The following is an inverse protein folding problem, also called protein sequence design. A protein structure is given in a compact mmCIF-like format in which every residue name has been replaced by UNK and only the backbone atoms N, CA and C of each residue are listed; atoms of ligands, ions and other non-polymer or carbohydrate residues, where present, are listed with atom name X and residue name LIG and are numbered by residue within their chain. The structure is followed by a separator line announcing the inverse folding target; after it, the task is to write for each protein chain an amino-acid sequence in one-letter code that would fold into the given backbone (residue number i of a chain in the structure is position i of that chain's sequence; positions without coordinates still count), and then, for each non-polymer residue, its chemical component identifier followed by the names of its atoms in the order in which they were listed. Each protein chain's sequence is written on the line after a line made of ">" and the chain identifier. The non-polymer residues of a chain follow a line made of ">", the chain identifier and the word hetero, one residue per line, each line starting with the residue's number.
data_IF_280583957672
#
_entry.id   IF_280583957672
#
_cell.length_a   1.000
_cell.length_b   1.000
_cell.length_c   1.000
_cell.angle_alpha   90.00
_cell.angle_beta   90.00
_cell.angle_gamma   90.00
#
_symmetry.space_group_name_H-M   'P 1'
#
loop_
_entity.id
_entity.type
_entity.pdbx_description
1 polymer ?
#
# COMPACT_ATOMS: atom_id res chain seq x y z
N UNK A 1 1.45 43.39 -27.42
CA UNK A 1 0.62 42.60 -26.91
C UNK A 1 0.99 42.42 -25.44
N UNK A 2 1.68 43.68 -24.57
CA UNK A 2 1.95 43.29 -23.15
C UNK A 2 1.10 43.30 -22.01
N UNK A 3 -0.16 43.89 -22.51
CA UNK A 3 -1.01 43.98 -21.29
C UNK A 3 -2.46 43.54 -20.86
N UNK A 4 -2.14 41.79 -21.36
CA UNK A 4 -3.14 41.01 -20.87
C UNK A 4 -2.78 40.33 -19.49
N UNK A 5 -3.87 40.83 -18.96
CA UNK A 5 -3.81 40.00 -17.64
C UNK A 5 -4.83 38.57 -17.67
N UNK A 6 -5.52 38.33 -18.27
CA UNK A 6 -6.54 37.21 -18.59
C UNK A 6 -6.08 37.31 -19.43
N UNK A 7 -6.19 35.69 -19.78
CA UNK A 7 -6.37 34.74 -20.98
C UNK A 7 -7.39 33.63 -20.78
N UNK A 8 -8.54 33.52 -21.65
CA UNK A 8 -9.53 32.32 -21.39
C UNK A 8 -9.52 31.71 -22.83
N UNK A 9 -8.91 30.51 -22.95
CA UNK A 9 -9.17 29.71 -23.87
C UNK A 9 -9.95 28.30 -23.67
N UNK A 10 -10.90 28.38 -22.85
CA UNK A 10 -11.66 27.26 -22.58
C UNK A 10 -12.70 26.76 -23.56
N UNK A 11 -13.51 25.15 -23.45
CA UNK A 11 -13.76 24.91 -24.53
C UNK A 11 -13.71 24.97 -26.02
N UNK A 12 -12.08 24.72 -26.37
CA UNK A 12 -11.78 24.29 -27.19
C UNK A 12 -10.93 22.61 -27.55
N UNK A 13 -9.76 22.52 -29.09
CA UNK A 13 -9.75 21.07 -29.06
C UNK A 13 -8.07 21.30 -29.23
N UNK A 14 -7.71 22.34 -28.25
CA UNK A 14 -5.86 22.42 -27.99
C UNK A 14 -5.56 20.88 -26.95
N UNK A 15 -4.60 20.14 -27.76
CA UNK A 15 -4.03 18.93 -27.69
C UNK A 15 -2.83 19.82 -26.87
N UNK A 16 -1.92 20.94 -26.78
CA UNK A 16 -0.78 21.36 -25.86
C UNK A 16 -1.54 23.33 -25.46
N UNK A 17 -0.65 23.23 -24.81
CA UNK A 17 -0.73 25.12 -24.15
C UNK A 17 0.70 25.57 -25.21
N UNK A 18 0.52 26.74 -25.83
CA UNK A 18 0.68 27.26 -26.93
C UNK A 18 2.01 27.68 -26.16
N UNK A 19 3.33 27.66 -27.11
CA UNK A 19 4.68 27.94 -26.19
C UNK A 19 4.16 29.69 -26.39
N UNK A 20 4.11 29.81 -27.39
CA UNK A 20 3.66 31.30 -27.69
C UNK A 20 3.10 32.56 -26.46
N UNK A 21 2.46 31.95 -25.78
CA UNK A 21 1.61 32.20 -24.84
C UNK A 21 2.62 33.13 -23.55
N UNK A 22 3.83 32.52 -23.36
CA UNK A 22 5.08 32.80 -22.65
C UNK A 22 4.90 34.39 -22.67
N UNK A 23 5.14 35.04 -24.01
CA UNK A 23 5.24 35.96 -24.62
C UNK A 23 4.37 37.23 -23.81
N UNK A 24 3.10 36.30 -22.99
CA UNK A 24 2.46 37.57 -22.39
C UNK A 24 2.92 37.59 -21.00
N UNK A 25 3.74 38.31 -20.84
CA UNK A 25 4.63 38.46 -19.47
C UNK A 25 3.61 39.19 -18.22
N UNK A 26 2.64 39.64 -18.38
CA UNK A 26 1.93 40.26 -17.75
C UNK A 26 0.45 39.94 -16.94
N UNK A 27 0.79 38.27 -17.96
CA UNK A 27 -0.65 37.22 -17.63
C UNK A 27 -0.83 36.80 -16.13
N UNK A 28 -1.78 37.29 -15.86
CA UNK A 28 -2.05 36.66 -14.44
C UNK A 28 -3.32 35.31 -13.96
N UNK A 29 -4.18 35.08 -15.10
CA UNK A 29 -4.72 34.32 -14.81
C UNK A 29 -5.11 33.69 -16.30
N UNK A 30 -4.89 32.67 -16.05
CA UNK A 30 -5.04 31.68 -17.27
C UNK A 30 -5.60 30.56 -17.52
N UNK A 31 -6.83 30.41 -17.99
CA UNK A 31 -7.86 29.19 -18.29
C UNK A 31 -7.94 28.50 -19.92
N UNK A 32 -7.51 27.46 -19.42
CA UNK A 32 -7.68 26.44 -20.37
C UNK A 32 -8.25 25.22 -20.62
N UNK A 33 -9.52 25.25 -19.12
CA UNK A 33 -10.21 24.27 -19.26
C UNK A 33 -11.13 23.62 -20.51
N UNK A 34 -11.63 22.54 -20.44
CA UNK A 34 -12.62 22.14 -21.46
C UNK A 34 -12.00 21.94 -22.68
N UNK A 35 -10.31 21.17 -23.20
CA UNK A 35 -9.72 21.16 -23.72
C UNK A 35 -9.42 19.28 -24.36
N UNK A 36 -8.25 19.28 -24.71
CA UNK A 36 -7.69 17.92 -24.74
C UNK A 36 -6.21 17.76 -24.54
N UNK A 37 -5.57 18.79 -23.58
CA UNK A 37 -4.35 18.64 -23.14
C UNK A 37 -3.67 17.32 -22.40
N UNK A 38 -3.18 16.80 -22.94
CA UNK A 38 -2.02 15.81 -22.40
C UNK A 38 -1.41 15.64 -21.09
N UNK A 39 -0.84 16.82 -21.09
CA UNK A 39 0.38 17.86 -20.21
C UNK A 39 0.36 18.89 -19.92
N UNK A 40 1.03 19.57 -18.80
CA UNK A 40 1.24 20.84 -18.44
C UNK A 40 2.85 21.22 -18.54
N UNK A 41 3.57 21.92 -19.59
CA UNK A 41 4.48 21.77 -20.39
C UNK A 41 5.48 22.48 -19.41
N UNK A 42 7.00 22.48 -19.30
CA UNK A 42 8.01 22.74 -18.41
C UNK A 42 8.19 24.52 -18.33
N UNK A 43 7.77 24.61 -19.78
CA UNK A 43 7.65 26.81 -19.87
C UNK A 43 6.75 26.97 -18.68
N UNK A 44 5.49 26.48 -18.12
CA UNK A 44 4.68 27.31 -16.94
C UNK A 44 5.42 27.93 -16.33
N UNK A 45 6.76 27.59 -15.96
CA UNK A 45 7.59 28.53 -14.92
C UNK A 45 7.51 30.24 -15.62
N UNK A 46 7.67 30.12 -17.01
CA UNK A 46 8.27 31.48 -17.79
C UNK A 46 6.66 32.35 -17.06
N UNK A 47 5.61 31.81 -16.96
CA UNK A 47 4.55 32.97 -16.35
C UNK A 47 4.46 33.51 -15.26
N UNK A 48 5.81 34.76 -15.44
CA UNK A 48 5.96 35.08 -13.59
C UNK A 48 4.78 35.93 -12.75
N UNK A 49 3.90 36.48 -13.43
CA UNK A 49 2.87 36.87 -12.95
C UNK A 49 1.33 36.20 -12.68
N UNK A 50 1.76 34.39 -12.89
CA UNK A 50 1.02 33.80 -12.93
C UNK A 50 0.12 33.67 -11.57
N UNK A 51 -1.21 34.06 -11.02
CA UNK A 51 -1.98 34.17 -10.14
C UNK A 51 -2.80 32.74 -10.14
N UNK A 52 -3.46 32.92 -10.85
CA UNK A 52 -4.65 31.90 -11.20
C UNK A 52 -4.65 31.07 -12.72
N UNK A 53 -4.40 29.24 -12.50
CA UNK A 53 -4.48 28.80 -13.57
C UNK A 53 -5.48 27.84 -13.58
N UNK A 54 -6.40 27.66 -14.35
CA UNK A 54 -7.42 26.31 -14.82
C UNK A 54 -7.17 25.55 -16.21
N UNK A 55 -6.84 24.47 -15.34
CA UNK A 55 -7.06 23.20 -17.29
C UNK A 55 -7.96 22.00 -16.76
N UNK A 56 -8.98 22.50 -15.72
CA UNK A 56 -10.14 21.59 -15.49
C UNK A 56 -10.81 20.88 -16.72
N UNK A 57 -11.11 20.01 -16.88
CA UNK A 57 -12.01 19.10 -18.14
C UNK A 57 -10.99 18.61 -19.30
N UNK A 58 -9.89 18.54 -18.99
CA UNK A 58 -8.59 17.77 -19.95
C UNK A 58 -8.42 16.11 -20.07
N UNK A 59 -7.25 16.06 -20.27
CA UNK A 59 -6.89 14.64 -20.50
C UNK A 59 -5.22 14.39 -19.89
N UNK A 60 -4.89 15.77 -18.58
CA UNK A 60 -3.61 15.61 -18.57
C UNK A 60 -3.55 14.33 -17.80
N UNK A 61 -2.35 13.67 -18.33
CA UNK A 61 -1.13 12.52 -17.36
C UNK A 61 -0.60 13.13 -16.31
N UNK A 62 -0.08 14.16 -16.49
CA UNK A 62 1.53 14.17 -15.71
C UNK A 62 1.42 15.86 -15.92
N UNK A 63 1.75 16.55 -14.62
CA UNK A 63 1.80 18.32 -14.29
C UNK A 63 3.15 18.55 -14.07
N UNK A 64 3.78 19.21 -14.75
CA UNK A 64 5.50 19.52 -15.17
C UNK A 64 5.64 19.62 -13.18
N UNK A 65 6.83 19.50 -13.01
CA UNK A 65 7.95 20.03 -12.12
C UNK A 65 7.75 21.62 -11.41
N UNK A 66 7.91 21.93 -12.94
CA UNK A 66 8.21 23.54 -12.61
C UNK A 66 6.97 24.37 -12.51
N UNK A 67 5.70 23.79 -12.68
CA UNK A 67 4.78 24.69 -11.34
C UNK A 67 5.06 24.74 -10.41
N UNK A 68 5.86 24.13 -9.80
CA UNK A 68 6.11 24.73 -8.31
C UNK A 68 7.27 26.02 -8.53
N UNK A 69 7.53 26.33 -9.53
CA UNK A 69 8.32 27.79 -9.55
C UNK A 69 7.71 28.59 -10.04
N UNK A 70 6.42 28.67 -9.76
CA UNK A 70 5.77 29.92 -10.26
C UNK A 70 5.73 30.70 -8.88
N UNK A 71 6.21 31.88 -9.17
CA UNK A 71 6.49 32.76 -7.55
C UNK A 71 4.69 33.38 -7.03
N UNK A 72 4.19 33.67 -7.90
CA UNK A 72 2.78 34.22 -7.20
C UNK A 72 0.83 33.45 -7.62
N UNK A 73 1.42 31.94 -7.78
CA UNK A 73 0.23 31.28 -8.08
C UNK A 73 -0.49 31.24 -6.89
N UNK A 74 -1.64 31.67 -7.11
CA UNK A 74 -2.55 31.35 -5.57
C UNK A 74 -3.51 30.21 -6.02
N UNK A 75 -4.08 30.10 -7.39
CA UNK A 75 -5.41 29.36 -7.80
C UNK A 75 -4.61 28.54 -8.68
N UNK A 76 -4.92 27.20 -8.41
CA UNK A 76 -4.66 25.94 -9.37
C UNK A 76 -5.91 25.18 -9.23
N UNK A 77 -6.55 24.83 -10.67
CA UNK A 77 -7.60 24.50 -10.82
C UNK A 77 -7.87 22.82 -11.89
N UNK A 78 -7.56 21.55 -11.94
CA UNK A 78 -7.28 20.78 -12.54
C UNK A 78 -7.99 19.54 -12.40
N UNK A 79 -9.22 19.44 -11.77
CA UNK A 79 -10.28 18.51 -11.66
C UNK A 79 -10.46 18.10 -13.11
N UNK A 80 -11.76 16.68 -13.28
CA UNK A 80 -11.69 16.11 -14.17
C UNK A 80 -10.72 15.78 -15.56
N UNK A 81 -9.31 15.06 -14.75
CA UNK A 81 -8.28 15.27 -15.76
C UNK A 81 -7.68 13.51 -15.35
N UNK A 82 -6.20 13.02 -16.29
CA UNK A 82 -5.96 11.34 -15.92
C UNK A 82 -4.76 12.13 -14.87
N UNK A 83 -4.10 12.90 -14.25
CA UNK A 83 -3.19 12.91 -13.25
C UNK A 83 -3.10 12.00 -12.15
N UNK A 84 -1.92 10.84 -12.15
CA UNK A 84 -2.02 10.44 -11.35
C UNK A 84 -0.48 10.51 -10.59
N UNK A 85 0.25 11.63 -11.27
CA UNK A 85 1.38 12.32 -10.59
C UNK A 85 1.37 13.98 -10.02
N UNK A 86 1.53 14.56 -8.83
CA UNK A 86 1.38 15.50 -8.83
C UNK A 86 2.82 15.89 -8.28
N UNK A 87 3.39 16.93 -8.96
CA UNK A 87 5.02 17.23 -8.44
C UNK A 87 5.41 18.37 -7.22
N UNK A 88 6.39 17.21 -6.91
CA UNK A 88 6.62 17.42 -5.53
C UNK A 88 6.86 18.81 -5.17
N UNK A 89 7.11 19.66 -6.03
CA UNK A 89 7.71 21.15 -6.08
C UNK A 89 5.94 22.15 -5.45
N UNK A 90 5.34 21.65 -6.10
CA UNK A 90 3.74 22.21 -5.85
C UNK A 90 3.66 22.34 -4.97
N UNK A 91 4.22 21.68 -3.28
CA UNK A 91 3.78 21.70 -1.81
C UNK A 91 4.93 22.74 -1.53
N UNK A 92 5.35 23.20 -2.29
CA UNK A 92 6.21 24.50 -1.68
C UNK A 92 5.86 25.53 -1.76
N UNK A 93 4.46 25.72 -2.58
CA UNK A 93 4.25 26.90 -3.11
C UNK A 93 3.24 27.04 -1.54
N UNK A 94 3.89 28.61 -0.90
CA UNK A 94 3.19 28.57 0.57
C UNK A 94 1.84 29.23 0.57
N UNK A 95 0.85 29.83 -0.48
CA UNK A 95 -0.48 29.94 0.00
C UNK A 95 -1.51 29.86 -1.47
N UNK A 96 -0.79 28.18 -1.77
CA UNK A 96 -1.82 27.94 -3.16
C UNK A 96 -3.50 27.32 -2.66
N UNK A 97 -4.07 28.20 -3.13
CA UNK A 97 -5.88 27.93 -2.75
C UNK A 97 -5.83 26.72 -3.94
N UNK A 98 -6.26 25.44 -3.65
CA UNK A 98 -6.49 24.50 -4.35
C UNK A 98 -7.93 24.49 -4.95
N UNK A 99 -8.89 25.22 -5.41
CA UNK A 99 -10.38 25.66 -5.35
C UNK A 99 -11.04 24.80 -6.07
N UNK A 100 -10.62 23.87 -7.15
CA UNK A 100 -11.81 22.61 -7.33
C UNK A 100 -10.99 21.36 -6.54
N UNK A 101 -11.87 20.38 -6.59
CA UNK A 101 -12.36 18.83 -6.63
C UNK A 101 -11.27 18.30 -7.34
N UNK A 102 -9.63 18.54 -7.39
CA UNK A 102 -8.44 17.69 -7.73
C UNK A 102 -8.84 17.08 -6.32
N UNK A 103 -8.64 15.59 -6.02
CA UNK A 103 -9.20 14.98 -4.82
C UNK A 103 -7.54 15.54 -4.08
N UNK A 104 -7.40 16.41 -3.50
CA UNK A 104 -7.03 16.30 -2.36
C UNK A 104 -8.71 16.40 -1.36
N UNK A 105 -9.72 15.89 -1.86
CA UNK A 105 -10.93 15.51 -0.86
C UNK A 105 -9.60 15.36 0.29
N UNK A 106 -10.21 15.23 1.26
CA UNK A 106 -9.52 14.83 2.20
C UNK A 106 -9.68 13.78 2.43
N UNK A 107 -11.40 13.53 2.21
CA UNK A 107 -11.62 11.70 2.56
C UNK A 107 -12.96 11.86 1.18
N UNK A 108 -12.68 12.14 -0.18
CA UNK A 108 -13.42 12.01 -0.89
C UNK A 108 -14.28 11.23 -1.02
N UNK A 109 -15.81 11.68 -0.70
CA UNK A 109 -17.02 10.69 -0.28
C UNK A 109 -17.68 9.75 0.65
N UNK A 110 -16.12 9.30 1.59
CA UNK A 110 -16.45 8.91 2.27
C UNK A 110 -17.11 9.15 3.40
N UNK A 111 -18.18 8.16 4.04
CA UNK A 111 -19.15 8.24 5.06
C UNK A 111 -18.74 9.49 6.18
N UNK A 112 -19.74 10.30 6.39
CA UNK A 112 -19.47 11.92 7.75
C UNK A 112 -18.99 11.13 9.03
N UNK A 113 -18.88 9.34 9.03
CA UNK A 113 -18.88 9.09 10.04
C UNK A 113 -17.20 9.08 10.16
N UNK A 114 -16.80 8.64 9.01
CA UNK A 114 -15.06 8.06 8.59
C UNK A 114 -14.60 9.74 8.75
N UNK A 115 -15.46 10.58 8.60
CA UNK A 115 -14.18 12.05 8.35
C UNK A 115 -13.73 12.38 9.92
N UNK A 116 -15.38 12.30 10.70
CA UNK A 116 -15.21 12.25 12.01
C UNK A 116 -14.15 11.81 13.06
N UNK A 117 -14.25 10.63 12.69
CA UNK A 117 -13.35 9.56 13.31
C UNK A 117 -11.52 9.78 12.86
N UNK A 118 -11.88 10.42 11.25
CA UNK A 118 -9.89 10.69 11.42
C UNK A 118 -10.00 11.72 11.88
N UNK A 119 -10.30 13.09 12.16
CA UNK A 119 -10.35 14.44 12.72
C UNK A 119 -10.06 13.89 14.32
N UNK A 120 -10.85 13.33 14.75
CA UNK A 120 -10.56 13.56 16.04
C UNK A 120 -9.06 12.20 16.98
N UNK A 121 -8.85 11.36 15.85
CA UNK A 121 -7.67 10.43 16.26
C UNK A 121 -6.30 10.67 15.75
N UNK A 122 -6.32 11.73 14.31
CA UNK A 122 -5.50 11.53 13.60
C UNK A 122 -4.94 12.75 12.78
N UNK A 123 -5.69 13.85 12.90
CA UNK A 123 -5.77 15.15 11.70
C UNK A 123 -4.39 15.55 12.28
N UNK A 124 -3.86 15.65 13.06
CA UNK A 124 -3.19 16.77 14.35
C UNK A 124 -1.43 15.73 13.99
N UNK A 125 -1.60 14.49 13.75
CA UNK A 125 0.11 13.88 13.72
C UNK A 125 0.38 14.80 12.77
N UNK A 126 2.14 14.82 13.00
CA UNK A 126 2.91 15.61 12.04
C UNK A 126 2.54 14.76 10.80
N UNK A 127 2.71 13.25 10.65
CA UNK A 127 2.71 12.51 8.85
C UNK A 127 1.14 12.30 9.12
N UNK A 128 0.29 12.53 9.22
CA UNK A 128 -1.41 12.27 8.82
C UNK A 128 -1.91 12.42 7.68
N UNK A 129 -1.04 14.00 6.96
CA UNK A 129 -0.92 14.44 5.99
C UNK A 129 -0.86 13.40 4.31
N UNK A 130 0.42 12.39 5.28
CA UNK A 130 0.99 11.81 3.62
C UNK A 130 -0.09 10.52 3.25
N UNK A 131 -0.94 9.90 4.84
CA UNK A 131 -1.42 8.96 4.94
C UNK A 131 -2.96 9.65 4.57
N UNK A 132 -3.55 10.78 4.44
CA UNK A 132 -4.58 11.44 3.83
C UNK A 132 -4.51 11.71 2.34
N UNK A 133 -3.40 11.31 1.85
CA UNK A 133 -2.92 11.73 0.30
C UNK A 133 -2.82 10.24 -0.23
N UNK A 134 -2.41 9.40 0.90
CA UNK A 134 -2.53 7.81 0.04
C UNK A 134 -3.87 7.56 0.08
N UNK A 135 -4.70 7.60 1.64
CA UNK A 135 -6.55 7.55 0.96
C UNK A 135 -7.08 7.76 -0.20
N UNK A 136 -6.54 9.06 -0.08
CA UNK A 136 -7.42 9.82 -1.72
C UNK A 136 -6.76 9.14 -2.90
N UNK A 137 -5.59 8.53 -3.08
CA UNK A 137 -5.19 8.26 -4.25
C UNK A 137 -6.19 7.14 -3.93
N UNK A 138 -5.97 6.13 -3.32
CA UNK A 138 -6.55 4.87 -3.34
C UNK A 138 -8.06 4.48 -3.91
N UNK A 139 -8.82 6.06 -3.01
CA UNK A 139 -10.07 6.23 -3.46
C UNK A 139 -10.24 6.57 -4.73
N UNK A 140 -8.91 7.06 -5.55
CA UNK A 140 -9.55 7.33 -6.69
C UNK A 140 -9.35 6.16 -7.94
N UNK A 141 -8.78 5.43 -7.80
CA UNK A 141 -8.25 4.26 -8.35
C UNK A 141 -9.63 3.50 -8.42
N UNK A 142 -10.56 3.63 -6.73
CA UNK A 142 -11.69 2.44 -7.21
C UNK A 142 -12.74 3.77 -7.43
N UNK A 143 -12.71 4.85 -7.90
CA UNK A 143 -13.61 5.41 -8.29
C UNK A 143 -13.66 5.13 -10.21
N UNK A 144 -12.98 4.50 -10.44
CA UNK A 144 -12.74 4.13 -12.16
C UNK A 144 -13.49 2.93 -11.59
N UNK A 145 -14.39 2.18 -10.77
CA UNK A 145 -15.62 1.15 -10.45
C UNK A 145 -16.51 1.79 -10.53
N UNK A 146 -17.42 2.11 -11.54
CA UNK A 146 -18.78 3.13 -10.97
C UNK A 146 -19.99 2.50 -10.32
N UNK A 147 -19.51 1.34 -9.43
CA UNK A 147 -20.43 0.87 -8.51
C UNK A 147 -20.68 1.27 -7.18
N UNK A 148 -21.78 1.49 -6.79
CA UNK A 148 -21.54 2.24 -5.14
C UNK A 148 -21.12 0.52 -3.99
N UNK A 149 -21.25 -0.69 -4.53
CA UNK A 149 -20.66 -1.57 -3.73
C UNK A 149 -19.11 -1.65 -3.56
N UNK A 150 -18.99 -1.15 -4.31
CA UNK A 150 -16.94 -1.11 -4.32
C UNK A 150 -16.40 0.32 -3.34
N UNK A 151 -17.40 0.95 -3.07
CA UNK A 151 -16.85 2.16 -1.88
C UNK A 151 -17.52 1.39 -0.84
N UNK A 152 -18.10 0.74 -0.47
CA UNK A 152 -18.73 0.03 0.98
C UNK A 152 -17.70 -0.83 1.46
N UNK A 153 -17.18 -1.76 0.57
CA UNK A 153 -15.81 -2.93 0.72
C UNK A 153 -15.06 -1.83 1.03
N UNK A 154 -14.29 -0.53 0.73
CA UNK A 154 -13.57 -0.06 0.41
C UNK A 154 -13.25 0.99 1.86
N UNK A 155 -14.65 1.05 2.50
CA UNK A 155 -14.86 1.71 3.73
C UNK A 155 -14.59 1.11 4.79
N UNK A 156 -15.14 -0.23 4.28
CA UNK A 156 -15.04 -1.34 5.16
C UNK A 156 -13.42 -1.69 6.18
N UNK A 157 -12.72 -1.67 4.48
CA UNK A 157 -11.27 -2.26 4.72
C UNK A 157 -10.39 -0.77 5.46
N UNK A 158 -10.66 0.08 5.33
CA UNK A 158 -10.19 1.47 5.76
C UNK A 158 -10.75 1.77 6.94
N UNK A 159 -11.96 1.48 7.27
CA UNK A 159 -12.22 1.44 8.68
C UNK A 159 -11.65 0.37 9.59
N UNK A 160 -10.96 -0.79 9.64
CA UNK A 160 -10.65 -1.71 10.16
C UNK A 160 -8.91 -1.44 10.18
N UNK A 161 -8.46 -0.84 9.16
CA UNK A 161 -7.23 0.10 9.66
C UNK A 161 -6.81 1.19 10.64
N UNK A 162 -8.33 1.94 10.21
CA UNK A 162 -8.26 3.10 11.68
C UNK A 162 -8.75 2.40 12.93
N UNK A 163 -9.07 1.52 13.01
CA UNK A 163 -9.56 0.79 14.54
C UNK A 163 -8.09 0.16 14.64
N UNK A 164 -7.34 -1.04 14.24
CA UNK A 164 -6.24 -0.72 14.62
C UNK A 164 -5.00 0.45 14.47
N UNK A 165 -5.19 1.48 13.86
CA UNK A 165 -4.24 2.52 14.49
C UNK A 165 -4.60 3.24 15.70
N UNK A 166 -5.75 2.89 15.78
CA UNK A 166 -6.62 3.78 17.09
C UNK A 166 -6.06 3.17 18.42
N UNK A 167 -5.66 1.77 18.59
CA UNK A 167 -5.44 0.61 19.33
C UNK A 167 -3.67 0.46 19.76
N UNK A 168 -3.20 0.67 18.65
CA UNK A 168 -1.91 0.41 18.25
C UNK A 168 -1.03 1.44 18.06
N UNK A 169 -0.32 1.81 19.18
CA UNK A 169 0.57 3.44 18.04
C UNK A 169 1.65 2.84 17.71
N UNK A 170 2.25 1.33 17.62
CA UNK A 170 3.52 1.14 16.36
C UNK A 170 2.61 0.83 15.01
N UNK A 171 1.94 0.32 15.05
CA UNK A 171 0.99 -0.08 13.88
C UNK A 171 0.81 0.85 13.28
N UNK A 172 -0.40 2.29 14.12
CA UNK A 172 -0.29 3.80 13.71
C UNK A 172 0.86 3.89 12.40
N UNK A 173 2.48 3.88 13.40
CA UNK A 173 3.36 4.32 12.98
C UNK A 173 3.89 3.84 11.67
N UNK A 174 3.50 2.36 11.71
CA UNK A 174 3.93 1.36 10.45
C UNK A 174 2.58 2.28 9.58
N UNK A 175 1.57 2.06 9.65
CA UNK A 175 0.51 2.65 8.38
C UNK A 175 1.24 3.87 7.93
N UNK A 176 2.15 5.47 8.57
CA UNK A 176 1.97 6.32 8.41
C UNK A 176 4.10 6.45 7.38
N UNK A 177 4.92 5.34 7.93
CA UNK A 177 6.00 5.16 7.46
C UNK A 177 5.52 4.16 6.30
N UNK A 178 4.72 3.46 6.21
CA UNK A 178 4.28 3.13 4.13
C UNK A 178 3.86 3.80 3.49
N UNK A 179 2.72 5.00 3.94
CA UNK A 179 2.39 6.17 3.13
C UNK A 179 3.43 6.57 2.66
N UNK A 180 4.05 7.35 3.94
CA UNK A 180 5.45 8.08 3.36
C UNK A 180 6.42 7.47 2.38
N UNK A 181 6.46 6.48 2.45
CA UNK A 181 7.31 5.51 1.29
C UNK A 181 6.81 5.34 0.11
N UNK A 182 5.39 4.98 0.36
CA UNK A 182 4.42 5.00 -1.33
C UNK A 182 4.80 6.54 -2.02
N UNK A 183 4.15 7.34 -0.73
CA UNK A 183 4.27 8.52 -1.19
C UNK A 183 5.71 9.11 -2.17
N UNK A 184 6.91 9.07 -1.41
CA UNK A 184 7.93 9.31 -2.28
C UNK A 184 8.76 8.66 -2.40
N UNK A 185 8.87 7.35 -2.81
CA UNK A 185 9.81 6.40 -3.69
C UNK A 185 9.27 5.71 -4.87
N UNK A 186 7.75 5.53 -4.80
CA UNK A 186 6.83 5.16 -6.26
C UNK A 186 5.05 4.91 -6.16
N UNK A 187 4.87 6.36 -6.59
CA UNK A 187 3.48 6.31 -6.91
C UNK A 187 2.22 5.20 -7.01
N UNK A 188 3.14 4.51 -7.85
CA UNK A 188 2.02 2.70 -8.00
C UNK A 188 2.03 1.66 -7.11
N UNK A 189 2.47 1.96 -5.59
CA UNK A 189 2.59 1.30 -4.43
C UNK A 189 1.43 1.07 -3.98
N UNK A 190 0.38 1.82 -3.66
CA UNK A 190 -0.94 2.42 -2.98
C UNK A 190 -1.46 0.96 -2.82
N UNK A 191 -1.89 -0.34 -3.45
CA UNK A 191 -2.99 -1.28 -3.34
C UNK A 191 -2.16 -2.47 -2.51
N UNK A 192 -0.21 -2.17 -3.14
CA UNK A 192 0.64 -3.34 -2.15
C UNK A 192 1.44 -2.97 -0.86
N UNK A 193 1.19 -1.60 -0.78
CA UNK A 193 1.25 -1.28 0.68
C UNK A 193 -0.21 -1.49 1.67
N UNK A 194 -1.38 -1.33 1.10
CA UNK A 194 -2.42 -1.50 2.10
C UNK A 194 -2.47 -3.13 2.05
N UNK A 195 -2.15 -4.11 0.45
CA UNK A 195 -2.18 -5.24 1.06
C UNK A 195 -1.27 -5.87 1.99
N UNK A 196 0.38 -5.28 2.42
CA UNK A 196 1.22 -5.34 3.08
C UNK A 196 0.80 -5.06 4.48
N UNK A 197 -0.33 -3.89 5.01
CA UNK A 197 -0.54 -3.05 6.05
C UNK A 197 -2.16 -4.22 6.28
N UNK A 198 -2.88 -4.81 5.26
CA UNK A 198 -3.62 -5.70 5.88
C UNK A 198 -3.36 -7.18 6.80
N UNK A 199 -2.45 -7.63 6.06
CA UNK A 199 -1.22 -8.75 6.37
C UNK A 199 -1.07 -8.02 7.80
N UNK A 200 -0.16 -7.31 7.85
CA UNK A 200 0.00 -7.01 9.09
C UNK A 200 -0.54 -7.25 10.38
N UNK A 201 -1.95 -6.67 10.15
CA UNK A 201 -2.94 -6.34 10.77
C UNK A 201 -3.52 -8.26 11.47
N UNK A 202 -3.27 -8.94 10.29
CA UNK A 202 -3.36 -10.80 10.92
C UNK A 202 -2.25 -10.83 11.62
N UNK A 203 -0.95 -10.30 11.80
CA UNK A 203 0.19 -10.45 12.02
C UNK A 203 -0.01 -9.76 13.59
N UNK A 204 -0.46 -8.64 13.62
CA UNK A 204 -0.99 -8.04 14.97
C UNK A 204 -2.26 -8.74 15.61
N UNK A 205 -2.69 -9.28 14.76
CA UNK A 205 -4.68 -10.04 15.56
C UNK A 205 -3.74 -11.82 16.62
N UNK A 206 -3.07 -11.55 15.41
CA UNK A 206 -2.16 -13.24 16.05
C UNK A 206 -1.74 -13.03 17.64
N UNK A 207 -0.76 -12.17 17.50
CA UNK A 207 -0.02 -11.31 18.62
C UNK A 207 -0.68 -10.62 19.72
N UNK A 208 -1.85 -10.15 19.66
CA UNK A 208 -2.56 -9.28 20.86
C UNK A 208 -3.67 -10.08 21.18
N UNK A 209 -3.78 -10.76 20.57
CA UNK A 209 -5.32 -12.08 21.18
C UNK A 209 -5.40 -13.46 21.95
N UNK A 210 -5.28 -13.44 22.55
CA UNK A 210 -5.63 -14.75 23.54
C UNK A 210 -6.38 -16.18 22.55
N UNK A 211 -6.25 -16.06 21.13
CA UNK A 211 -6.45 -16.90 20.24
C UNK A 211 -6.90 -18.48 20.66
N UNK A 212 -7.45 -18.97 20.60
CA UNK A 212 -7.45 -20.34 20.30
C UNK A 212 -6.71 -21.22 19.41
N UNK A 213 -6.06 -22.62 19.58
CA UNK A 213 -5.18 -22.35 18.20
C UNK A 213 -5.74 -22.61 16.56
N UNK A 214 -6.51 -23.38 17.07
CA UNK A 214 -8.00 -23.15 15.77
C UNK A 214 -8.24 -21.91 14.91
N UNK A 215 -7.91 -20.83 15.43
CA UNK A 215 -8.78 -19.10 15.44
C UNK A 215 -7.52 -18.69 14.79
N UNK A 216 -5.81 -19.34 15.84
CA UNK A 216 -4.98 -18.57 14.96
C UNK A 216 -4.26 -19.22 13.88
N UNK A 217 -4.96 -20.68 13.49
CA UNK A 217 -4.54 -21.44 12.08
C UNK A 217 -5.81 -20.87 11.36
N UNK A 218 -6.85 -20.78 11.55
CA UNK A 218 -7.93 -20.11 10.74
C UNK A 218 -7.16 -18.54 10.07
N UNK A 219 -6.10 -17.67 10.67
CA UNK A 219 -5.97 -16.42 10.65
C UNK A 219 -5.05 -16.55 9.87
N UNK A 220 -3.87 -17.80 9.67
CA UNK A 220 -2.63 -17.89 9.55
C UNK A 220 -3.27 -18.42 7.70
N UNK A 221 -4.34 -19.06 7.59
CA UNK A 221 -4.76 -20.02 6.57
C UNK A 221 -5.38 -18.72 5.79
N UNK A 222 -6.08 -17.29 5.68
CA UNK A 222 -6.48 -16.65 5.83
C UNK A 222 -5.02 -15.67 4.92
N UNK A 223 -4.00 -15.40 6.00
CA UNK A 223 -2.85 -14.85 5.19
C UNK A 223 -2.23 -15.53 4.45
N UNK A 224 -2.07 -16.77 4.38
CA UNK A 224 -1.79 -17.86 3.28
C UNK A 224 -1.83 -17.18 1.85
N UNK A 225 -3.82 -17.34 1.49
CA UNK A 225 -4.89 -17.17 0.77
C UNK A 225 -4.54 -15.92 0.12
N UNK A 226 -4.36 -15.01 1.13
CA UNK A 226 -4.30 -13.44 0.42
C UNK A 226 -3.22 -13.66 -0.65
N UNK A 227 -1.77 -13.51 0.72
CA UNK A 227 -0.63 -13.55 -0.33
C UNK A 227 -0.14 -14.63 -1.56
N UNK A 228 -0.99 -15.94 -1.44
CA UNK A 228 -0.67 -16.51 -2.52
C UNK A 228 -1.47 -16.24 -4.02
N UNK A 229 -2.66 -15.90 -3.78
CA UNK A 229 -3.72 -15.12 -4.33
C UNK A 229 -2.80 -13.73 -5.69
N UNK A 230 -2.39 -13.13 -4.37
CA UNK A 230 -1.43 -11.79 -4.72
C UNK A 230 -0.48 -12.16 -5.61
N UNK A 231 0.08 -13.44 -5.41
CA UNK A 231 1.64 -13.39 -6.27
C UNK A 231 0.80 -13.92 -7.55
N UNK A 232 0.01 -15.19 -7.42
CA UNK A 232 -0.39 -15.28 -9.04
C UNK A 232 -1.11 -14.47 -9.81
N UNK A 233 -1.64 -13.26 -9.24
CA UNK A 233 -2.69 -11.63 -9.94
C UNK A 233 -1.05 -11.13 -10.55
N UNK A 234 -0.21 -10.62 -9.68
CA UNK A 234 1.59 -10.51 -10.33
C UNK A 234 1.77 -11.11 -11.31
N UNK A 235 1.80 -11.86 -11.52
CA UNK A 235 2.32 -12.94 -11.96
C UNK A 235 1.52 -13.22 -13.72
N UNK A 236 0.43 -12.81 -13.28
CA UNK A 236 -0.56 -12.88 -14.56
C UNK A 236 -0.80 -11.07 -15.07
N UNK A 237 -0.75 -10.75 -14.37
CA UNK A 237 -0.48 -9.01 -14.83
C UNK A 237 0.85 -8.99 -15.75
N UNK A 238 1.77 -9.21 -15.40
CA UNK A 238 3.36 -9.18 -16.13
C UNK A 238 3.38 -10.01 -17.05
N UNK A 239 2.78 -11.13 -17.34
CA UNK A 239 2.39 -12.06 -18.51
C UNK A 239 1.68 -11.41 -19.18
N UNK A 240 0.51 -10.50 -19.35
CA UNK A 240 -0.01 -9.32 -20.42
C UNK A 240 0.48 -8.19 -20.44
N UNK A 241 1.00 -7.98 -19.53
CA UNK A 241 2.25 -6.51 -19.78
C UNK A 241 3.08 -6.86 -20.95
N UNK A 242 3.56 -7.63 -20.84
CA UNK A 242 4.66 -8.71 -21.75
C UNK A 242 4.10 -8.63 -22.97
N UNK A 243 3.08 -9.36 -22.76
CA UNK A 243 2.32 -9.60 -24.04
C UNK A 243 1.83 -8.04 -25.05
N UNK A 244 1.74 -7.53 -24.25
CA UNK A 244 1.21 -6.04 -24.79
C UNK A 244 2.08 -4.75 -24.92
N UNK A 245 3.97 -5.19 -24.88
CA UNK A 245 4.54 -4.61 -25.10
C UNK A 245 4.84 -3.19 -24.09
N UNK A 246 4.07 -3.48 -22.95
CA UNK A 246 3.48 -2.14 -21.59
C UNK A 246 4.93 -1.65 -21.46
N UNK A 247 5.22 -0.34 -21.35
CA UNK A 247 6.12 0.44 -20.51
C UNK A 247 6.22 -0.12 -18.99
N UNK A 248 7.24 0.04 -18.16
CA UNK A 248 7.69 -0.54 -17.26
C UNK A 248 6.44 0.98 -16.22
N UNK A 249 5.97 1.91 -16.39
CA UNK A 249 4.99 2.84 -15.71
C UNK A 249 3.34 1.91 -15.90
N UNK A 250 3.46 1.53 -17.54
CA UNK A 250 2.04 0.56 -17.43
C UNK A 250 1.98 -0.46 -16.42
N UNK A 251 3.11 -1.63 -16.73
CA UNK A 251 3.57 -2.59 -15.92
C UNK A 251 2.71 -2.82 -14.47
N UNK A 252 3.20 -1.78 -13.61
CA UNK A 252 2.73 -1.41 -12.24
C UNK A 252 1.01 -1.40 -12.14
N UNK A 253 0.45 -0.53 -13.20
CA UNK A 253 -1.28 -0.01 -12.89
C UNK A 253 -1.27 -1.07 -13.18
N UNK A 254 -1.33 -2.20 -14.44
CA UNK A 254 -1.68 -3.69 -14.69
C UNK A 254 -1.40 -4.51 -13.47
N UNK A 255 -0.54 -4.12 -13.27
CA UNK A 255 -0.49 -5.93 -12.05
C UNK A 255 -1.42 -4.86 -10.60
N UNK A 256 -1.70 -3.80 -10.15
CA UNK A 256 -2.59 -3.22 -9.69
C UNK A 256 -3.99 -3.77 -9.15
N UNK A 257 -4.26 -3.16 -10.83
CA UNK A 257 -5.68 -3.19 -11.32
C UNK A 257 -5.90 -4.87 -11.22
N UNK A 258 -5.24 -5.71 -11.76
CA UNK A 258 -5.45 -7.07 -11.89
C UNK A 258 -5.38 -8.21 -10.57
N UNK A 259 -4.88 -7.30 -9.64
CA UNK A 259 -4.65 -8.15 -8.26
C UNK A 259 -5.87 -7.71 -7.60
N UNK A 260 -6.36 -6.07 -7.34
CA UNK A 260 -7.86 -5.81 -7.39
C UNK A 260 -8.78 -6.82 -8.12
N UNK A 261 -8.97 -6.55 -8.75
CA UNK A 261 -9.48 -7.48 -9.62
C UNK A 261 -10.16 -8.80 -9.05
N UNK A 262 -8.73 -9.84 -8.77
CA UNK A 262 -8.66 -10.94 -8.66
C UNK A 262 -9.37 -10.68 -6.92
N UNK A 263 -9.07 -9.94 -6.17
CA UNK A 263 -9.82 -10.10 -4.42
C UNK A 263 -11.17 -9.63 -5.38
N UNK A 264 -11.66 -9.01 -5.35
CA UNK A 264 -13.14 -8.70 -5.54
C UNK A 264 -14.15 -9.67 -6.73
N UNK A 265 -13.29 -9.92 -7.53
CA UNK A 265 -13.99 -11.22 -8.35
C UNK A 265 -14.85 -12.12 -7.71
N UNK A 266 -16.09 -12.39 -8.04
CA UNK A 266 -17.07 -13.47 -7.62
C UNK A 266 -16.52 -15.07 -7.53
N UNK A 267 -15.55 -14.98 -8.55
CA UNK A 267 -14.69 -16.36 -8.54
C UNK A 267 -13.82 -16.36 -7.13
N UNK A 268 -13.35 -15.80 -6.64
CA UNK A 268 -12.55 -15.09 -5.60
C UNK A 268 -13.36 -16.19 -4.29
N UNK A 269 -13.13 -17.30 -3.81
CA UNK A 269 -14.34 -17.91 -3.03
C UNK A 269 -13.39 -18.97 -2.11
N UNK A 270 -12.56 -17.86 -1.95
CA UNK A 270 -11.15 -18.02 -0.49
C UNK A 270 -11.31 -17.19 0.49
N UNK A 271 -11.22 -17.68 1.62
CA UNK A 271 -11.38 -17.21 2.59
C UNK A 271 -10.29 -15.71 2.58
N UNK A 272 -10.97 -14.52 3.07
CA UNK A 272 -9.50 -13.66 2.71
C UNK A 272 -9.64 -12.97 4.43
N UNK A 273 -7.82 -12.34 4.72
CA UNK A 273 -8.23 -11.46 5.58
C UNK A 273 -8.81 -10.25 5.38
N UNK A 274 -9.71 -9.79 6.55
CA UNK A 274 -10.84 -8.84 6.40
C UNK A 274 -12.31 -9.38 5.19
N UNK A 275 -13.52 -9.21 6.26
CA UNK A 275 -15.20 -9.62 5.83
C UNK A 275 -14.90 -8.66 4.44
N UNK A 276 -14.20 -8.46 3.28
CA UNK A 276 -14.79 -8.40 2.31
C UNK A 276 -15.77 -9.16 1.39
N UNK A 277 -17.11 -9.22 1.97
CA UNK A 277 -18.03 -10.23 1.33
C UNK A 277 -17.82 -9.35 0.13
N UNK A 278 -17.55 -10.58 -0.83
CA UNK A 278 -17.25 -10.30 -2.65
C UNK A 278 -18.76 -10.25 -2.81
N UNK A 279 -18.91 -8.63 -3.28
CA UNK A 279 -20.02 -8.11 -3.93
C UNK A 279 -20.32 -8.73 -5.20
N UNK A 280 -20.87 -10.07 -5.32
CA UNK A 280 -20.84 -11.23 -6.72
C UNK A 280 -21.12 -9.97 -7.76
N UNK A 281 -20.19 -9.70 -8.27
CA UNK A 281 -20.54 -8.50 -9.44
C UNK A 281 -18.93 -9.08 -10.46
N UNK A 282 -19.54 -8.70 -11.98
CA UNK A 282 -18.66 -8.79 -12.50
C UNK A 282 -18.38 -7.41 -13.40
N UNK A 283 -17.56 -6.83 -12.31
CA UNK A 283 -16.67 -5.81 -12.82
C UNK A 283 -15.30 -6.16 -13.29
N UNK A 284 -15.35 -6.14 -14.60
CA UNK A 284 -13.61 -6.56 -14.71
C UNK A 284 -13.12 -4.89 -15.09
N UNK A 285 -12.15 -4.62 -14.73
CA UNK A 285 -11.30 -3.22 -15.17
C UNK A 285 -10.87 -2.85 -16.22
N UNK A 286 -11.14 -2.04 -16.96
CA UNK A 286 -10.64 -1.87 -18.34
C UNK A 286 -9.47 -2.09 -18.98
N UNK A 287 -8.34 -2.37 -17.69
CA UNK A 287 -7.10 -2.82 -17.88
C UNK A 287 -6.75 -3.88 -17.22
N UNK A 288 -7.23 -4.37 -16.37
CA UNK A 288 -7.33 -5.58 -15.81
C UNK A 288 -7.13 -6.68 -16.54
N UNK A 289 -5.48 -6.84 -16.80
CA UNK A 289 -4.95 -8.29 -17.92
C UNK A 289 -5.27 -9.55 -17.56
N UNK A 290 -6.17 -9.84 -16.84
CA UNK A 290 -7.34 -11.13 -16.58
C UNK A 290 -8.66 -11.20 -16.58
N UNK A 291 -9.07 -12.10 -16.68
CA UNK A 291 -10.51 -12.74 -16.90
C UNK A 291 -11.03 -13.38 -15.37
N UNK A 292 -12.36 -13.17 -15.22
CA UNK A 292 -12.98 -14.47 -14.14
C UNK A 292 -12.49 -15.83 -14.32
N UNK A 293 -12.00 -16.00 -15.43
CA UNK A 293 -10.99 -17.92 -15.72
C UNK A 293 -10.05 -17.46 -15.00
N UNK A 294 -9.43 -16.77 -15.25
CA UNK A 294 -8.14 -16.63 -14.91
C UNK A 294 -8.08 -16.63 -13.05
N UNK A 295 -8.70 -15.35 -12.86
CA UNK A 295 -8.88 -15.93 -11.45
C UNK A 295 -9.92 -17.42 -10.87
N UNK A 296 -10.43 -18.34 -11.72
CA UNK A 296 -11.13 -19.41 -10.97
C UNK A 296 -9.79 -20.61 -10.75
N UNK A 297 -9.13 -20.14 -11.93
CA UNK A 297 -7.56 -21.02 -12.11
C UNK A 297 -6.59 -20.64 -10.96
N UNK A 298 -6.95 -19.38 -10.61
CA UNK A 298 -5.78 -19.31 -9.51
C UNK A 298 -6.23 -19.68 -8.39
N UNK A 299 -7.51 -19.99 -7.83
CA UNK A 299 -7.86 -20.39 -6.82
C UNK A 299 -8.31 -21.89 -6.68
N UNK A 300 -8.42 -22.32 -7.79
CA UNK A 300 -8.02 -23.68 -8.19
C UNK A 300 -6.71 -24.16 -7.75
N UNK A 301 -5.73 -23.66 -8.21
CA UNK A 301 -4.61 -23.40 -8.49
C UNK A 301 -4.05 -23.92 -6.67
N UNK A 302 -4.45 -22.84 -6.08
CA UNK A 302 -4.26 -22.40 -4.20
C UNK A 302 -4.97 -23.69 -3.72
N UNK A 303 -6.19 -24.14 -3.90
CA UNK A 303 -6.75 -25.77 -3.56
C UNK A 303 -5.64 -26.48 -3.59
N UNK A 304 -5.15 -27.09 -4.75
CA UNK A 304 -4.53 -27.84 -5.51
C UNK A 304 -3.21 -27.84 -4.51
N UNK A 305 -2.60 -26.89 -4.49
CA UNK A 305 -1.31 -26.57 -3.09
C UNK A 305 -1.92 -27.36 -2.04
N UNK A 306 -2.91 -26.63 -1.35
CA UNK A 306 -3.84 -27.03 0.25
C UNK A 306 -3.32 -28.79 0.14
N UNK A 307 -4.03 -29.40 -0.93
CA UNK A 307 -4.30 -30.41 -1.28
C UNK A 307 -3.45 -31.46 -0.89
N UNK A 308 -2.39 -31.04 -2.23
CA UNK A 308 -1.12 -31.88 -2.46
C UNK A 308 0.02 -31.88 -1.19
N UNK A 309 0.30 -30.89 -0.78
CA UNK A 309 1.29 -30.54 0.58
C UNK A 309 0.45 -30.76 1.59
N UNK A 310 -1.08 -31.30 2.42
CA UNK A 310 -1.58 -31.30 3.60
C UNK A 310 -1.59 -30.59 4.10
N UNK A 311 -1.68 -30.19 5.63
CA UNK A 311 -1.05 -29.06 6.40
C UNK A 311 0.14 -28.71 6.64
N UNK A 312 0.99 -29.12 6.32
CA UNK A 312 2.09 -28.80 5.96
C UNK A 312 2.60 -27.53 4.95
N UNK A 313 1.66 -27.44 4.38
CA UNK A 313 1.82 -25.84 3.17
C UNK A 313 1.59 -24.54 4.17
N UNK A 314 0.99 -23.95 5.16
CA UNK A 314 0.89 -23.14 6.19
C UNK A 314 1.95 -23.11 7.15
N UNK A 315 2.74 -24.74 7.35
CA UNK A 315 4.09 -24.71 8.10
C UNK A 315 4.95 -24.06 7.35
N UNK A 316 5.52 -24.57 6.05
CA UNK A 316 6.25 -23.80 5.01
C UNK A 316 6.12 -22.04 5.15
N UNK A 317 4.55 -21.84 4.74
CA UNK A 317 4.43 -20.51 4.83
C UNK A 317 4.65 -19.61 5.93
N UNK A 318 4.94 -19.82 7.33
CA UNK A 318 5.26 -19.02 8.38
C UNK A 318 6.50 -19.17 8.95
N UNK A 319 7.52 -20.29 8.68
CA UNK A 319 8.77 -20.96 9.51
C UNK A 319 9.54 -19.79 8.88
N UNK A 320 9.32 -18.95 7.95
CA UNK A 320 10.40 -18.45 7.38
C UNK A 320 10.27 -16.53 8.03
N UNK A 321 8.88 -16.29 8.38
CA UNK A 321 8.21 -15.35 9.04
C UNK A 321 8.48 -14.54 10.42
N UNK A 322 9.20 -13.54 10.89
CA UNK A 322 9.41 -13.20 11.80
C UNK A 322 8.29 -12.86 12.72
N UNK A 323 7.16 -12.20 12.54
CA UNK A 323 6.14 -12.32 13.41
C UNK A 323 5.47 -13.09 14.07
N UNK A 324 5.60 -14.39 13.22
CA UNK A 324 5.27 -16.45 13.85
C UNK A 324 6.34 -16.57 15.16
N UNK A 325 7.52 -16.41 14.64
CA UNK A 325 8.80 -16.47 15.73
C UNK A 325 8.38 -16.19 16.82
N UNK A 326 8.01 -14.39 16.84
CA UNK A 326 7.69 -13.49 17.47
C UNK A 326 6.61 -14.12 18.68
N UNK A 327 5.46 -14.23 17.95
CA UNK A 327 4.17 -15.14 18.49
C UNK A 327 4.57 -16.29 19.03
N UNK A 328 5.20 -17.35 19.02
CA UNK A 328 5.67 -18.64 19.44
C UNK A 328 6.69 -18.31 20.66
N UNK A 329 7.58 -17.17 20.69
CA UNK A 329 8.44 -16.62 21.84
C UNK A 329 7.58 -15.93 22.61
N UNK A 330 6.56 -15.44 22.33
CA UNK A 330 5.76 -14.74 23.92
C UNK A 330 4.53 -16.16 24.10
N UNK A 331 4.19 -16.91 23.62
CA UNK A 331 2.93 -17.64 23.61
C UNK A 331 3.53 -18.75 24.70
N UNK A 332 4.89 -19.49 23.98
CA UNK A 332 5.51 -20.25 24.70
C UNK A 332 6.64 -19.98 25.40
N UNK A 333 6.99 -18.79 25.92
CA UNK A 333 8.16 -17.65 26.43
C UNK A 333 8.67 -19.20 27.56
N UNK A 334 7.96 -19.69 28.60
CA UNK A 334 8.54 -20.87 29.45
C UNK A 334 8.66 -21.97 28.99
N UNK A 335 8.17 -22.31 27.88
CA UNK A 335 8.77 -23.77 27.58
C UNK A 335 9.96 -23.44 26.55
N UNK A 336 10.08 -22.30 25.74
CA UNK A 336 11.17 -22.18 24.97
C UNK A 336 12.34 -22.06 26.25
N UNK A 337 12.23 -21.03 26.94
CA UNK A 337 13.44 -20.92 28.10
C UNK A 337 13.78 -22.36 28.78
N UNK A 338 12.97 -22.91 29.17
CA UNK A 338 12.91 -24.12 29.98
C UNK A 338 13.85 -25.31 28.86
N UNK A 339 13.75 -25.20 27.74
CA UNK A 339 14.58 -26.31 26.70
C UNK A 339 16.10 -25.64 26.22
N UNK A 340 16.02 -24.38 26.38
CA UNK A 340 16.89 -23.40 26.18
C UNK A 340 18.23 -23.31 27.25
N UNK A 341 17.36 -22.98 28.72
CA UNK A 341 18.29 -22.60 29.11
C UNK A 341 19.63 -23.62 29.66
N UNK A 342 19.71 -24.71 29.29
CA UNK A 342 20.87 -25.67 29.66
C UNK A 342 22.40 -24.92 28.77
N UNK A 343 21.93 -24.32 27.31
CA UNK A 343 22.72 -23.51 26.75
C UNK A 343 23.18 -21.95 27.34
N UNK A 344 21.99 -21.30 28.41
CA UNK A 344 22.40 -20.16 28.65
C UNK A 344 23.66 -20.23 30.05
N UNK A 345 23.26 -21.27 30.29
CA UNK A 345 23.87 -21.80 31.71
C UNK A 345 25.05 -21.98 31.85
N UNK A 346 25.75 -22.58 30.34
CA UNK A 346 26.94 -22.74 29.71
C UNK A 346 27.81 -21.85 28.92
N UNK A 347 27.07 -20.87 28.68
CA UNK A 347 27.21 -19.44 28.34
C UNK A 347 28.02 -18.67 29.21
N UNK A 348 26.54 -18.43 30.91
CA UNK A 348 26.86 -17.88 31.88
C UNK A 348 28.81 -18.58 32.25
N UNK A 349 28.68 -19.83 32.38
CA UNK A 349 30.00 -20.60 32.88
C UNK A 349 31.13 -20.04 32.35
N UNK A 350 30.95 -20.22 30.49
CA UNK A 350 32.53 -19.74 29.90
C UNK A 350 32.61 -18.60 30.52
N UNK A 351 31.94 -17.43 30.13
CA UNK A 351 31.88 -16.05 30.66
C UNK A 351 32.82 -15.93 32.25
N UNK A 352 32.35 -16.70 33.46
CA UNK A 352 33.43 -16.77 34.22
C UNK A 352 35.01 -17.14 33.95
N UNK A 353 34.73 -18.42 33.70
CA UNK A 353 35.97 -18.77 32.78
C UNK A 353 36.82 -17.79 32.02
N UNK A 354 36.37 -16.56 31.33
CA UNK A 354 37.22 -15.80 30.30
C UNK A 354 38.17 -15.53 30.56
N UNK A 355 39.21 -15.09 31.72
CA UNK A 355 40.05 -14.68 32.50
C UNK A 355 41.35 -16.16 32.09
N UNK A 356 40.65 -17.21 31.88
CA UNK A 356 41.40 -18.23 32.52
C UNK A 356 41.29 -19.13 30.61
N UNK A 357 40.74 -18.82 29.33
CA UNK A 357 41.02 -19.04 28.42
C UNK A 357 41.75 -17.60 27.22
N UNK A 358 42.11 -18.62 26.46
CA UNK A 358 42.67 -17.50 25.59
C UNK A 358 41.66 -17.09 24.84
N UNK A 359 41.63 -15.73 24.21
CA UNK A 359 40.67 -15.16 23.11
C UNK A 359 39.86 -15.87 22.11
N UNK A 360 40.78 -16.52 21.24
CA UNK A 360 40.32 -17.36 20.18
C UNK A 360 39.09 -18.76 20.73
N UNK A 361 39.85 -19.22 21.97
CA UNK A 361 39.00 -20.48 22.68
C UNK A 361 37.68 -20.33 23.42
N UNK A 362 37.94 -18.84 23.80
CA UNK A 362 36.17 -18.60 24.50
C UNK A 362 35.42 -18.41 23.26
N UNK A 363 36.04 -17.32 22.49
CA UNK A 363 34.77 -16.74 21.15
C UNK A 363 34.68 -17.95 20.12
N UNK A 364 35.41 -19.21 20.19
CA UNK A 364 34.89 -20.46 19.61
C UNK A 364 34.13 -21.31 20.46
N UNK A 365 34.40 -21.26 21.44
CA UNK A 365 32.85 -22.01 22.50
C UNK A 365 31.92 -21.76 22.22
N UNK A 366 31.67 -19.61 23.15
CA UNK A 366 31.14 -19.30 23.09
C UNK A 366 29.81 -19.30 21.21
N UNK A 367 30.86 -19.16 20.26
CA UNK A 367 29.96 -19.17 19.14
C UNK A 367 29.31 -20.65 18.94
N UNK A 368 30.07 -21.51 19.50
CA UNK A 368 29.43 -23.03 19.30
C UNK A 368 28.26 -23.16 20.34
N UNK A 369 28.39 -22.64 21.46
CA UNK A 369 27.02 -22.47 22.15
C UNK A 369 25.73 -21.77 21.41
N UNK A 370 26.42 -20.67 21.19
CA UNK A 370 25.32 -20.21 20.29
C UNK A 370 24.31 -20.46 19.00
N UNK A 371 25.33 -21.32 18.65
CA UNK A 371 24.79 -22.18 17.16
C UNK A 371 24.10 -23.21 17.74
N UNK A 372 24.03 -23.60 18.58
CA UNK A 372 23.27 -24.80 19.41
C UNK A 372 22.30 -24.99 19.61
N UNK A 373 22.28 -23.67 20.50
CA UNK A 373 21.38 -22.69 21.10
C UNK A 373 20.17 -22.45 20.32
N UNK A 374 20.44 -21.75 18.93
CA UNK A 374 19.64 -21.39 17.73
C UNK A 374 18.85 -22.62 16.98
N UNK A 375 20.06 -24.00 16.65
CA UNK A 375 19.67 -24.84 16.35
C UNK A 375 18.03 -25.67 16.96
N UNK A 376 18.35 -25.78 18.38
CA UNK A 376 17.25 -26.20 19.40
C UNK A 376 16.15 -25.05 19.42
N UNK A 377 16.52 -23.76 19.38
CA UNK A 377 15.07 -23.27 19.14
C UNK A 377 14.57 -23.35 17.78
N UNK A 378 15.30 -23.75 17.01
CA UNK A 378 14.22 -23.96 15.18
C UNK A 378 13.72 -25.01 15.75
N UNK A 379 14.43 -25.93 15.97
CA UNK A 379 13.57 -27.45 16.39
C UNK A 379 12.37 -27.70 17.32
N UNK A 380 12.63 -27.06 18.18
CA UNK A 380 11.03 -26.33 18.83
C UNK A 380 10.14 -25.28 18.11
N UNK A 381 10.54 -24.29 17.49
CA UNK A 381 9.44 -23.41 17.08
C UNK A 381 9.19 -24.41 15.60
N UNK A 382 9.40 -25.68 14.94
CA UNK A 382 9.18 -26.16 14.02
C UNK A 382 7.70 -27.15 14.54
N UNK A 383 8.51 -27.61 15.76
CA UNK A 383 7.55 -28.57 16.62
C UNK A 383 5.90 -27.66 16.84
N UNK A 384 6.38 -26.49 17.74
CA UNK A 384 5.07 -25.82 18.23
C UNK A 384 4.02 -25.68 16.87
N UNK A 385 5.13 -25.30 15.57
CA UNK A 385 4.25 -24.43 14.69
C UNK A 385 3.61 -25.78 13.91
N UNK A 386 3.93 -26.93 13.96
CA UNK A 386 3.58 -27.85 13.33
C UNK A 386 2.73 -28.62 14.58
N UNK A 387 2.37 -28.54 16.11
CA UNK A 387 1.30 -28.70 17.20
C UNK A 387 0.13 -27.96 17.03
N UNK A 388 0.14 -26.39 16.71
CA UNK A 388 -0.81 -25.63 15.83
C UNK A 388 -1.58 -26.08 15.02
N UNK A 389 -0.81 -26.12 14.02
CA UNK A 389 -1.04 -26.02 12.87
C UNK A 389 -1.79 -27.10 12.04
N UNK A 390 -1.37 -28.51 12.24
CA UNK A 390 -1.80 -29.75 12.21
C UNK A 390 -2.95 -30.64 13.17
N UNK A 391 -2.88 -29.84 14.56
CA UNK A 391 -3.80 -30.80 15.75
C UNK A 391 -4.65 -29.96 15.91
N UNK A 392 -4.96 -28.97 15.39
CA UNK A 392 -6.36 -28.26 15.51
C UNK A 392 -7.61 -28.62 14.19
#
# INVERSE_FOLDING_TARGET
>A
MQHVHYLSIDNNYFSEIPRFLTKLTSLKRLNVSSNVLSEVPDFIKEFKQLEFFNAESNQLKKVSEEMGRLPKLRTLMLAHNRIMKFPQNLYRIKNLELEDQIPLARFGDFSPEFEVRWKENFQYEATSGYFEIWMARYEEMLRMATAEKYRQMFEERISTLLNAMVNNANFRKLCFDKAINVIQTSHDGILFSLFELEVQLVEQRIMELQLSDEEVRQEVERAFNFYRLQELAILRAQIGSYENNATAEEEVVDAQETVLFYYISPENTLEMPLNCETPGFMYQPDTALADHHDVRKAVEEIRREKEECGPNYLIDFVLDKEYWINYLSRRYASFIMEHTQVFVDEMEETEEKKDTLNEYDYVTKVNGLVADKNQSEQKLYYQLTTNILTNS
#
